data_IF_654951964834
#
_entry.id   IF_654951964834
#
_cell.length_a   1.000
_cell.length_b   1.000
_cell.length_c   1.000
_cell.angle_alpha   90.00
_cell.angle_beta   90.00
_cell.angle_gamma   90.00
#
_symmetry.space_group_name_H-M   'P 1'
#
loop_
_entity.id
_entity.type
_entity.pdbx_description
1 polymer ?
#
# COMPACT_ATOMS: atom_id res chain seq x y z
N UNK A 1 -42.32 2.30 15.38
CA UNK A 1 -43.11 3.38 16.22
C UNK A 1 -41.67 4.75 16.49
N UNK A 2 -42.38 5.76 16.19
CA UNK A 2 -41.37 6.55 16.19
C UNK A 2 -41.35 7.44 17.16
N UNK A 3 -39.68 7.88 17.91
CA UNK A 3 -39.87 8.04 19.30
C UNK A 3 -39.96 9.29 19.68
N UNK A 4 -40.27 10.02 20.78
CA UNK A 4 -40.49 11.43 20.71
C UNK A 4 -39.45 11.89 20.64
N UNK A 5 -39.51 13.05 20.11
CA UNK A 5 -38.49 13.99 19.64
C UNK A 5 -37.83 14.05 18.01
N UNK A 6 -38.25 12.63 17.14
CA UNK A 6 -38.31 12.70 16.04
C UNK A 6 -37.71 13.47 15.03
N UNK A 7 -36.57 13.78 14.12
CA UNK A 7 -36.95 14.88 12.91
C UNK A 7 -38.20 14.85 12.10
N UNK A 8 -38.62 16.13 11.95
CA UNK A 8 -39.28 16.39 11.09
C UNK A 8 -39.47 16.18 9.76
N UNK A 9 -38.31 16.22 9.19
CA UNK A 9 -37.49 15.37 7.86
C UNK A 9 -37.89 14.01 7.99
N UNK A 10 -37.88 12.95 9.19
CA UNK A 10 -37.98 11.64 9.18
C UNK A 10 -39.50 11.54 8.98
N UNK A 11 -40.05 11.91 9.69
CA UNK A 11 -41.68 11.59 9.84
C UNK A 11 -42.09 11.95 8.43
N UNK A 12 -41.42 12.97 7.15
CA UNK A 12 -41.87 12.66 6.03
C UNK A 12 -41.59 11.76 5.36
N UNK A 13 -39.72 11.52 5.59
CA UNK A 13 -39.44 9.84 4.75
C UNK A 13 -40.54 8.92 5.39
N UNK A 14 -40.67 8.75 6.58
CA UNK A 14 -41.90 7.55 6.82
C UNK A 14 -43.38 8.09 6.29
N UNK A 15 -43.84 9.08 5.73
CA UNK A 15 -45.08 8.97 4.96
C UNK A 15 -44.90 8.64 3.63
N UNK A 16 -44.05 8.79 3.37
CA UNK A 16 -43.75 8.54 1.79
C UNK A 16 -43.22 7.63 1.66
N UNK A 17 -42.87 6.79 2.38
CA UNK A 17 -42.41 5.18 2.47
C UNK A 17 -43.72 4.19 2.66
N UNK A 18 -45.03 4.84 3.54
CA UNK A 18 -45.89 4.18 3.98
C UNK A 18 -46.77 4.14 2.54
N UNK A 19 -46.80 5.19 2.00
CA UNK A 19 -47.74 6.22 0.82
C UNK A 19 -47.48 5.41 -0.64
N UNK A 20 -45.45 5.02 -0.31
CA UNK A 20 -45.49 3.61 -1.90
C UNK A 20 -45.84 2.79 -1.82
N UNK A 21 -46.35 2.04 -0.64
CA UNK A 21 -46.92 0.22 -1.04
C UNK A 21 -46.36 -0.58 -0.40
N UNK A 22 -45.42 -0.03 0.35
CA UNK A 22 -44.10 -1.48 1.01
C UNK A 22 -45.35 -1.76 2.30
N UNK A 23 -46.62 -1.05 2.43
CA UNK A 23 -47.14 -1.71 3.37
C UNK A 23 -47.99 -2.19 3.40
N UNK A 24 -49.16 -3.07 4.07
CA UNK A 24 -49.85 -3.91 3.47
C UNK A 24 -51.20 -3.16 3.11
N UNK A 25 -51.31 -2.15 3.80
CA UNK A 25 -52.13 -1.23 3.56
C UNK A 25 -51.41 0.69 3.10
N UNK A 26 -52.25 1.10 1.97
CA UNK A 26 -51.68 2.34 1.99
C UNK A 26 -52.96 3.43 2.45
N UNK A 27 -52.43 4.31 3.26
CA UNK A 27 -53.17 5.24 4.24
C UNK A 27 -52.75 6.52 3.34
N UNK A 28 -53.57 7.31 3.40
CA UNK A 28 -53.92 8.95 3.12
C UNK A 28 -52.91 9.26 3.49
N UNK A 29 -52.27 10.26 3.02
CA UNK A 29 -51.20 11.29 3.11
C UNK A 29 -51.51 12.33 4.48
N UNK A 30 -53.23 12.98 4.23
CA UNK A 30 -53.47 13.40 5.13
C UNK A 30 -53.82 13.01 6.60
N UNK A 31 -54.15 11.39 6.35
CA UNK A 31 -54.04 10.97 7.63
C UNK A 31 -53.18 10.75 8.62
N UNK A 32 -51.64 10.29 7.77
CA UNK A 32 -50.40 10.17 8.61
C UNK A 32 -49.97 11.65 8.74
N UNK A 33 -49.94 12.45 7.78
CA UNK A 33 -49.70 13.96 8.71
C UNK A 33 -50.39 14.05 9.72
N UNK A 34 -51.84 14.10 10.25
CA UNK A 34 -52.51 14.30 11.16
C UNK A 34 -51.81 13.39 12.14
N UNK A 35 -51.88 12.33 12.02
CA UNK A 35 -51.13 11.39 13.40
C UNK A 35 -50.09 11.52 13.45
N UNK A 36 -48.84 12.06 12.94
CA UNK A 36 -47.48 12.63 13.37
C UNK A 36 -47.44 14.09 13.89
N UNK A 37 -48.55 14.93 13.53
CA UNK A 37 -48.71 16.76 13.88
C UNK A 37 -47.57 17.27 13.28
N UNK A 38 -47.76 16.89 11.62
CA UNK A 38 -46.73 17.54 10.52
C UNK A 38 -47.86 18.29 9.42
N UNK A 39 -46.89 19.28 9.21
CA UNK A 39 -47.82 19.98 7.71
C UNK A 39 -47.96 19.08 6.57
N UNK A 40 -48.87 18.97 6.13
CA UNK A 40 -48.83 18.72 4.58
C UNK A 40 -48.44 19.68 3.21
N UNK A 41 -48.42 20.63 3.84
CA UNK A 41 -47.74 21.28 2.50
C UNK A 41 -46.07 21.36 2.69
N UNK A 42 -45.88 21.52 4.29
CA UNK A 42 -44.27 21.11 4.15
C UNK A 42 -44.05 19.60 3.90
N UNK A 43 -44.94 18.16 3.69
CA UNK A 43 -44.64 17.23 3.19
C UNK A 43 -44.69 17.00 2.03
N UNK A 44 -45.17 17.96 1.46
CA UNK A 44 -45.42 18.10 0.20
C UNK A 44 -44.04 19.28 -0.79
N UNK A 45 -43.70 19.86 -0.11
CA UNK A 45 -42.53 20.71 -0.22
C UNK A 45 -40.96 19.79 0.16
N UNK A 46 -40.73 18.83 1.23
CA UNK A 46 -39.91 18.18 1.30
C UNK A 46 -39.55 17.22 0.20
N UNK A 47 -40.71 16.62 -0.67
CA UNK A 47 -41.19 15.46 -1.24
C UNK A 47 -40.47 16.54 -2.69
N UNK A 48 -40.64 17.68 -3.15
CA UNK A 48 -39.65 18.82 -4.34
C UNK A 48 -38.94 19.43 -3.93
N UNK A 49 -38.30 18.99 -2.51
CA UNK A 49 -36.89 19.48 -2.64
C UNK A 49 -36.06 18.61 -3.05
N UNK A 50 -35.17 19.96 -4.05
CA UNK A 50 -33.93 19.55 -4.82
C UNK A 50 -33.03 19.16 -4.11
N UNK A 51 -32.34 17.97 -4.77
CA UNK A 51 -30.56 18.04 -4.08
C UNK A 51 -29.87 18.69 -3.41
N UNK A 52 -29.25 19.01 -2.73
CA UNK A 52 -28.83 20.14 -2.35
C UNK A 52 -27.36 20.26 -2.90
N UNK A 53 -26.59 21.31 -3.24
CA UNK A 53 -25.40 21.44 -3.87
C UNK A 53 -24.51 20.48 -2.79
N UNK A 54 -24.29 20.61 -1.74
CA UNK A 54 -23.79 19.45 -1.26
C UNK A 54 -23.89 18.12 -1.73
N UNK A 55 -24.92 17.53 -1.35
CA UNK A 55 -25.75 16.24 -1.83
C UNK A 55 -24.94 15.76 -3.33
N UNK A 56 -25.17 16.36 -4.26
CA UNK A 56 -25.24 16.14 -5.59
C UNK A 56 -23.56 16.25 -5.41
N UNK A 57 -22.47 17.15 -4.81
CA UNK A 57 -21.22 16.88 -5.12
C UNK A 57 -20.96 15.68 -4.13
N UNK A 58 -21.25 15.25 -3.03
CA UNK A 58 -21.18 13.70 -2.79
C UNK A 58 -21.61 12.40 -3.62
N UNK A 59 -22.56 12.82 -4.07
CA UNK A 59 -22.64 11.63 -5.21
C UNK A 59 -21.63 11.85 -6.24
N UNK A 60 -20.98 13.14 -6.67
CA UNK A 60 -20.00 13.20 -7.94
C UNK A 60 -18.80 12.19 -6.95
N UNK A 61 -18.38 12.62 -6.02
CA UNK A 61 -17.29 12.27 -5.43
C UNK A 61 -17.69 10.65 -4.93
N UNK A 62 -18.56 10.24 -4.62
CA UNK A 62 -18.77 8.88 -4.82
C UNK A 62 -18.24 8.08 -6.25
N UNK A 63 -18.85 8.92 -7.12
CA UNK A 63 -18.82 7.72 -8.30
C UNK A 63 -16.81 8.24 -8.96
N UNK A 64 -16.07 8.82 -8.59
CA UNK A 64 -15.03 9.34 -8.61
C UNK A 64 -13.94 7.91 -8.10
N UNK A 65 -14.38 8.28 -6.16
CA UNK A 65 -14.14 7.11 -5.19
C UNK A 65 -14.14 5.69 -5.91
N UNK A 66 -15.35 5.16 -6.66
CA UNK A 66 -15.75 4.27 -7.37
C UNK A 66 -14.23 3.94 -8.37
N UNK A 67 -14.51 4.66 -9.16
CA UNK A 67 -13.50 4.59 -10.40
C UNK A 67 -12.07 4.80 -9.65
N UNK A 68 -11.44 5.20 -8.74
CA UNK A 68 -10.28 5.07 -8.75
C UNK A 68 -9.42 3.67 -8.03
N UNK A 69 -10.88 3.54 -7.11
CA UNK A 69 -11.16 2.05 -6.29
C UNK A 69 -10.51 0.77 -7.14
N UNK A 70 -11.90 0.86 -8.06
CA UNK A 70 -11.27 -0.53 -9.38
C UNK A 70 -10.52 -0.38 -10.12
N UNK A 71 -9.82 0.82 -10.46
CA UNK A 71 -8.84 1.39 -11.48
C UNK A 71 -7.29 1.03 -10.40
N UNK A 72 -7.33 0.35 -9.32
CA UNK A 72 -6.44 0.31 -8.36
C UNK A 72 -6.76 -1.44 -8.29
N UNK A 73 -6.98 -2.02 -9.04
CA UNK A 73 -7.70 -3.56 -8.38
C UNK A 73 -8.05 -3.71 -7.14
N UNK A 74 -8.67 -2.51 -6.54
CA UNK A 74 -9.24 -2.83 -4.98
C UNK A 74 -8.49 -2.39 -3.91
N UNK A 75 -7.25 -2.48 -4.42
CA UNK A 75 -6.14 -2.22 -3.56
C UNK A 75 -5.77 -0.67 -2.97
N UNK A 76 -6.48 0.30 -3.24
CA UNK A 76 -6.34 1.71 -2.67
C UNK A 76 -7.23 1.83 -1.12
N UNK A 77 -6.12 2.17 -0.39
CA UNK A 77 -7.58 2.99 0.80
C UNK A 77 -7.26 4.36 0.63
N UNK A 78 -8.18 4.88 1.67
CA UNK A 78 -8.36 6.16 1.70
C UNK A 78 -7.54 7.31 1.23
N UNK A 79 -6.07 6.95 1.86
CA UNK A 79 -5.17 8.36 1.71
C UNK A 79 -4.65 7.87 0.19
N UNK A 80 -4.80 6.99 -0.43
CA UNK A 80 -3.97 6.98 -1.71
C UNK A 80 -5.15 7.29 -3.14
N UNK A 81 -6.58 7.07 -2.22
CA UNK A 81 -7.62 7.38 -3.61
C UNK A 81 -7.95 8.85 -3.32
N UNK A 82 -7.79 9.65 -2.05
CA UNK A 82 -7.11 11.25 -1.63
C UNK A 82 -6.17 11.71 -2.54
N UNK A 83 -4.84 11.08 -2.30
CA UNK A 83 -3.92 11.18 -3.63
C UNK A 83 -4.37 11.24 -5.35
N UNK A 84 -5.04 10.18 -5.19
CA UNK A 84 -5.36 10.17 -6.95
C UNK A 84 -6.52 10.98 -7.58
N UNK A 85 -7.24 11.22 -6.33
CA UNK A 85 -8.48 12.20 -6.33
C UNK A 85 -7.78 13.89 -6.85
N UNK A 86 -6.70 14.24 -5.94
CA UNK A 86 -5.72 15.19 -6.36
C UNK A 86 -5.05 15.45 -7.60
N UNK A 87 -4.69 14.48 -7.98
CA UNK A 87 -4.04 14.20 -9.18
C UNK A 87 -5.10 14.87 -10.44
N UNK A 88 -6.02 13.93 -10.36
CA UNK A 88 -7.28 14.36 -11.41
C UNK A 88 -8.22 15.62 -11.10
N UNK A 89 -7.35 16.73 -10.02
CA UNK A 89 -7.73 17.85 -10.27
C UNK A 89 -9.10 18.16 -9.06
N UNK A 90 -9.45 16.92 -8.39
CA UNK A 90 -10.91 17.08 -7.82
C UNK A 90 -10.30 17.16 -6.20
N UNK A 91 -10.73 18.22 -5.48
CA UNK A 91 -10.25 18.25 -3.93
C UNK A 91 -11.59 18.10 -3.20
N UNK A 92 -11.26 17.04 -2.10
CA UNK A 92 -11.96 16.50 -1.24
C UNK A 92 -11.04 16.06 0.17
N UNK A 93 -11.95 16.26 1.25
CA UNK A 93 -11.21 16.15 2.88
C UNK A 93 -10.80 14.64 2.57
N UNK A 94 -9.71 14.35 3.11
CA UNK A 94 -9.51 12.44 3.36
C UNK A 94 -10.06 11.83 4.42
N UNK A 95 -10.77 12.48 5.30
CA UNK A 95 -12.32 12.61 6.06
C UNK A 95 -13.18 11.76 5.48
N UNK A 96 -13.75 12.87 4.69
CA UNK A 96 -14.99 13.15 3.94
C UNK A 96 -14.92 11.61 2.54
N UNK A 97 -13.24 11.64 2.08
CA UNK A 97 -13.30 10.40 1.34
C UNK A 97 -13.81 9.10 2.10
N UNK A 98 -13.22 9.03 3.18
CA UNK A 98 -12.69 7.68 4.45
C UNK A 98 -14.74 7.61 4.52
N UNK A 99 -15.51 8.43 5.14
CA UNK A 99 -16.76 8.04 5.26
C UNK A 99 -17.33 7.74 3.94
N UNK A 100 -17.16 8.27 2.64
CA UNK A 100 -17.87 8.13 1.29
C UNK A 100 -17.23 6.70 0.86
N UNK A 101 -16.08 6.24 1.34
CA UNK A 101 -15.95 4.85 1.17
C UNK A 101 -16.68 3.71 1.90
N UNK A 102 -17.14 4.48 3.48
CA UNK A 102 -17.46 2.97 4.29
C UNK A 102 -18.88 3.15 3.74
N UNK A 103 -19.64 4.36 3.47
CA UNK A 103 -21.11 4.47 2.59
C UNK A 103 -21.22 3.43 1.62
N UNK A 104 -19.51 3.56 0.18
CA UNK A 104 -20.00 2.47 -0.55
C UNK A 104 -19.51 1.12 -0.07
N UNK A 105 -19.58 0.64 1.02
CA UNK A 105 -18.46 -0.70 1.34
C UNK A 105 -17.18 -1.08 0.64
N UNK A 106 -16.30 0.29 0.41
CA UNK A 106 -15.50 -0.19 -0.33
C UNK A 106 -14.25 -0.83 0.65
N UNK A 107 -13.42 -1.61 0.54
CA UNK A 107 -12.56 -2.29 1.52
C UNK A 107 -11.69 -2.70 0.57
N UNK A 108 -10.62 -2.36 1.05
CA UNK A 108 -9.13 -2.17 0.63
C UNK A 108 -9.11 -3.69 0.46
N UNK A 109 -8.45 -4.60 -0.50
CA UNK A 109 -8.05 -5.61 -0.62
C UNK A 109 -6.26 -5.61 -0.74
N UNK A 110 -5.56 -5.79 0.37
CA UNK A 110 -4.24 -5.94 0.38
C UNK A 110 -3.92 -7.37 0.30
N UNK A 111 -3.81 -8.11 -1.15
CA UNK A 111 -3.54 -9.41 -1.11
C UNK A 111 -2.20 -9.90 -0.52
N UNK A 112 -1.80 -10.56 0.33
CA UNK A 112 -0.63 -10.93 0.37
C UNK A 112 0.13 -11.31 -0.39
N UNK A 113 1.86 -10.68 -0.48
CA UNK A 113 2.64 -11.15 -1.80
C UNK A 113 2.50 -12.34 -2.14
N UNK A 114 2.35 -13.16 -2.95
CA UNK A 114 3.11 -14.81 -3.30
C UNK A 114 4.44 -14.23 -3.36
N UNK A 115 4.73 -14.97 -2.49
CA UNK A 115 6.12 -15.57 -2.51
C UNK A 115 6.91 -16.77 -3.17
N UNK A 116 7.18 -16.41 -4.03
CA UNK A 116 7.75 -17.78 -5.21
C UNK A 116 9.50 -17.57 -4.56
N UNK A 117 9.44 -18.79 -3.80
CA UNK A 117 10.29 -19.36 -3.63
C UNK A 117 11.31 -20.05 -4.50
N UNK A 118 12.14 -19.20 -4.91
CA UNK A 118 12.86 -19.77 -6.69
C UNK A 118 14.45 -19.85 -6.11
N UNK A 119 14.88 -20.01 -4.72
CA UNK A 119 16.27 -20.25 -4.04
C UNK A 119 16.15 -21.84 -4.08
N UNK A 120 16.54 -22.88 -5.27
CA UNK A 120 17.25 -24.48 -4.37
C UNK A 120 18.09 -24.26 -3.66
N UNK A 121 18.30 -24.74 -2.62
CA UNK A 121 19.32 -24.83 -1.53
C UNK A 121 20.68 -25.44 -1.83
N UNK A 122 21.50 -25.13 -2.63
CA UNK A 122 22.80 -25.73 -2.89
C UNK A 122 23.89 -24.83 -1.62
N UNK A 123 24.41 -26.21 -0.92
CA UNK A 123 25.64 -26.80 -0.09
C UNK A 123 26.39 -25.03 -0.25
N UNK A 124 26.46 -25.09 1.33
CA UNK A 124 27.46 -24.16 1.74
C UNK A 124 27.04 -23.50 2.75
N UNK A 125 27.92 -23.67 4.32
CA UNK A 125 27.59 -23.25 5.66
C UNK A 125 28.38 -21.97 5.46
N UNK A 126 27.42 -20.85 4.94
CA UNK A 126 28.25 -19.60 5.05
C UNK A 126 27.45 -18.43 6.94
N UNK A 127 28.79 -18.61 7.22
CA UNK A 127 27.83 -18.08 8.77
C UNK A 127 27.42 -16.85 8.74
N UNK A 128 26.51 -16.54 9.79
CA UNK A 128 26.01 -15.22 10.15
C UNK A 128 26.76 -14.26 10.97
N UNK A 129 27.45 -13.71 10.65
CA UNK A 129 28.21 -12.59 11.53
C UNK A 129 27.35 -11.60 11.84
N UNK A 130 26.24 -11.32 11.11
CA UNK A 130 25.60 -9.52 11.52
C UNK A 130 24.71 -10.42 12.63
N UNK A 131 24.41 -11.31 12.91
CA UNK A 131 23.10 -12.16 13.78
C UNK A 131 21.74 -11.20 14.25
N UNK A 132 21.23 -10.50 13.04
CA UNK A 132 20.17 -9.64 12.87
C UNK A 132 21.06 -7.59 13.59
N UNK A 133 21.89 -7.72 14.05
CA UNK A 133 22.38 -6.65 13.88
C UNK A 133 23.05 -5.58 12.95
N UNK A 134 22.24 -5.05 12.62
CA UNK A 134 22.32 -4.26 11.02
C UNK A 134 23.15 -2.27 11.37
N UNK A 135 23.70 -2.44 13.07
CA UNK A 135 24.28 -1.16 13.00
C UNK A 135 26.29 -1.54 12.80
N UNK A 136 26.28 0.15 12.45
CA UNK A 136 27.94 -0.03 13.12
C UNK A 136 28.49 1.41 13.03
N UNK A 137 29.22 1.14 13.87
CA UNK A 137 29.87 2.84 14.71
C UNK A 137 30.67 3.60 13.54
N UNK A 138 31.05 2.84 12.25
CA UNK A 138 31.88 3.58 11.26
C UNK A 138 31.63 3.10 9.92
N UNK A 139 31.70 4.00 8.86
CA UNK A 139 31.49 3.62 7.27
C UNK A 139 31.84 2.87 7.04
N UNK A 140 31.76 1.84 6.20
CA UNK A 140 32.45 0.63 5.12
C UNK A 140 32.90 -0.68 6.16
N UNK A 141 32.58 -1.05 7.40
CA UNK A 141 32.81 -2.01 7.89
C UNK A 141 31.91 -3.12 8.16
N UNK A 142 30.64 -2.52 7.52
CA UNK A 142 28.95 -3.91 8.02
C UNK A 142 28.30 -3.37 6.72
N UNK A 143 28.32 -3.93 5.81
CA UNK A 143 27.18 -3.72 4.53
C UNK A 143 26.47 -4.76 3.99
N UNK A 144 25.03 -4.48 3.45
CA UNK A 144 24.37 -4.93 3.29
C UNK A 144 23.76 -5.07 1.58
N UNK A 145 24.03 -6.80 1.14
CA UNK A 145 24.00 -6.53 -0.04
C UNK A 145 21.89 -7.00 -0.54
N UNK A 146 21.31 -6.08 -1.21
CA UNK A 146 19.66 -6.40 -1.31
C UNK A 146 19.72 -6.95 -3.06
N UNK A 147 18.85 -7.65 -3.33
CA UNK A 147 18.25 -7.70 -4.61
C UNK A 147 16.42 -7.16 -4.62
N UNK A 148 16.23 -6.10 -5.36
CA UNK A 148 14.38 -5.71 -5.56
C UNK A 148 14.30 -5.87 -7.37
N UNK A 149 13.24 -6.07 -7.61
CA UNK A 149 12.57 -5.87 -8.67
C UNK A 149 11.64 -5.15 -9.28
N UNK A 150 11.97 -4.45 -10.46
CA UNK A 150 10.78 -3.57 -10.28
C UNK A 150 10.11 -3.42 -11.69
N UNK A 151 8.88 -3.31 -11.91
CA UNK A 151 8.01 -3.78 -13.10
C UNK A 151 7.88 -2.00 -13.63
N UNK A 152 8.35 -2.40 -15.79
CA UNK A 152 8.19 -0.99 -15.85
C UNK A 152 7.44 -1.99 -17.16
N UNK A 153 7.33 -0.61 -18.58
CA UNK A 153 6.62 -1.22 -19.33
C UNK A 153 7.59 -2.01 -20.49
N UNK A 154 8.60 -2.14 -20.76
CA UNK A 154 9.35 -3.26 -20.87
C UNK A 154 9.52 -4.64 -21.01
N UNK A 155 9.21 -4.53 -19.12
CA UNK A 155 9.39 -6.36 -18.80
C UNK A 155 9.87 -5.82 -17.21
N UNK A 156 10.37 -6.62 -16.30
CA UNK A 156 10.85 -6.57 -15.22
C UNK A 156 12.75 -5.84 -14.88
N UNK A 157 12.89 -5.26 -14.25
CA UNK A 157 14.04 -4.44 -14.37
C UNK A 157 14.70 -4.90 -12.53
N UNK A 158 15.71 -5.61 -12.63
CA UNK A 158 16.50 -6.03 -11.82
C UNK A 158 17.70 -4.86 -11.11
N UNK A 159 17.36 -4.53 -10.07
CA UNK A 159 18.23 -3.41 -9.10
C UNK A 159 18.91 -4.15 -7.46
N UNK A 160 19.96 -4.14 -8.27
CA UNK A 160 21.13 -4.65 -6.98
C UNK A 160 21.78 -3.64 -5.78
N UNK A 161 21.44 -3.51 -5.08
CA UNK A 161 22.24 -2.54 -4.08
C UNK A 161 23.07 -2.74 -3.07
N UNK A 162 23.72 -1.98 -2.43
CA UNK A 162 25.29 -2.45 -1.55
C UNK A 162 24.42 -0.96 -0.59
N UNK A 163 24.10 -1.23 0.61
CA UNK A 163 23.99 -0.30 2.01
C UNK A 163 24.65 -0.63 3.02
N UNK A 164 25.24 0.43 3.37
CA UNK A 164 26.32 0.39 4.31
C UNK A 164 25.31 0.85 5.51
N UNK A 165 25.70 0.05 6.28
CA UNK A 165 24.92 -0.15 8.06
C UNK A 165 25.62 1.09 8.92
N UNK A 166 26.18 1.59 8.64
CA UNK A 166 26.50 2.92 9.66
C UNK A 166 25.67 3.73 9.34
N UNK A 167 25.66 4.45 7.94
CA UNK A 167 25.39 5.71 7.16
C UNK A 167 23.85 5.46 6.64
N UNK A 168 23.85 4.23 6.11
CA UNK A 168 22.04 4.00 6.10
C UNK A 168 22.23 4.60 4.21
N UNK A 169 23.07 4.45 3.63
CA UNK A 169 23.22 5.23 2.26
C UNK A 169 23.59 4.29 1.73
N UNK A 170 23.06 4.09 0.01
CA UNK A 170 23.15 2.93 -0.84
C UNK A 170 24.57 3.42 -1.64
N UNK A 171 25.81 3.06 -1.14
CA UNK A 171 27.11 3.28 -1.46
C UNK A 171 27.14 2.57 -3.12
N UNK A 172 26.44 1.71 -3.08
CA UNK A 172 26.83 1.13 -4.55
C UNK A 172 25.28 0.39 -4.99
N UNK A 173 25.63 0.43 -6.34
CA UNK A 173 24.04 -0.37 -7.09
C UNK A 173 24.24 -0.64 -8.54
N UNK A 174 23.36 -1.31 -9.75
CA UNK A 174 23.30 -2.31 -10.43
C UNK A 174 22.39 -2.34 -11.11
N UNK A 175 22.07 -2.02 -12.01
CA UNK A 175 20.61 -2.78 -12.66
C UNK A 175 20.81 -3.70 -13.94
N UNK A 176 19.85 -4.72 -14.23
CA UNK A 176 20.18 -5.41 -15.30
C UNK A 176 18.57 -5.91 -15.83
N UNK A 177 18.34 -6.44 -17.04
CA UNK A 177 17.28 -7.72 -17.54
C UNK A 177 17.07 -8.83 -16.89
N UNK A 178 17.77 -9.29 -15.82
CA UNK A 178 17.81 -10.45 -15.51
C UNK A 178 18.56 -10.26 -13.76
N UNK A 179 18.45 -11.16 -12.67
CA UNK A 179 18.76 -11.16 -11.52
C UNK A 179 20.52 -12.30 -11.21
N UNK A 180 21.16 -12.67 -12.62
CA UNK A 180 22.40 -13.07 -12.54
C UNK A 180 23.46 -12.40 -11.47
N UNK A 181 24.15 -13.43 -10.83
CA UNK A 181 25.02 -12.88 -10.06
C UNK A 181 26.45 -12.13 -10.49
N UNK A 182 26.04 -11.87 -12.61
CA UNK A 182 27.39 -10.68 -12.80
C UNK A 182 26.50 -9.47 -12.32
N UNK A 183 25.46 -8.97 -12.32
CA UNK A 183 24.63 -7.83 -11.04
C UNK A 183 25.10 -7.70 -10.06
N UNK A 184 24.95 -8.53 -9.18
CA UNK A 184 25.42 -8.52 -7.76
C UNK A 184 27.05 -8.13 -7.94
N UNK A 185 27.81 -8.26 -8.53
CA UNK A 185 29.23 -8.58 -8.52
C UNK A 185 29.37 -6.87 -8.99
N UNK A 186 28.59 -6.79 -10.05
CA UNK A 186 28.61 -5.12 -10.41
C UNK A 186 28.38 -4.22 -9.19
N UNK A 187 27.21 -4.36 -8.49
CA UNK A 187 26.84 -3.86 -7.53
C UNK A 187 27.89 -3.42 -6.45
N UNK A 188 28.89 -4.82 -5.71
CA UNK A 188 29.92 -4.23 -5.06
C UNK A 188 30.80 -3.74 -5.56
N UNK A 189 31.09 -4.19 -6.53
CA UNK A 189 32.57 -2.86 -7.30
C UNK A 189 32.26 -1.30 -7.28
N UNK A 190 30.95 -1.28 -7.55
CA UNK A 190 30.82 0.24 -7.69
C UNK A 190 30.75 0.97 -6.15
N UNK A 191 30.14 -0.61 -5.27
CA UNK A 191 30.80 -0.18 -3.72
C UNK A 191 31.43 0.40 -2.97
N UNK A 192 32.57 -0.26 -3.63
CA UNK A 192 34.24 -0.77 -3.75
C UNK A 192 34.65 0.45 -3.76
N UNK A 193 34.29 1.19 -5.11
CA UNK A 193 34.90 2.47 -5.95
C UNK A 193 33.94 3.54 -5.56
N UNK A 194 33.19 3.65 -4.90
CA UNK A 194 32.25 5.02 -4.31
C UNK A 194 32.74 5.44 -2.86
N UNK A 195 32.74 4.15 -1.97
CA UNK A 195 33.20 4.16 -0.64
C UNK A 195 34.16 2.95 -0.01
N UNK A 196 35.56 3.92 0.46
CA UNK A 196 36.35 3.21 0.82
C UNK A 196 35.64 2.07 2.13
N UNK A 197 36.07 0.98 1.86
CA UNK A 197 35.70 -0.33 2.61
C UNK A 197 36.99 -0.62 3.31
N UNK A 198 37.03 -0.97 4.70
CA UNK A 198 37.74 -1.44 5.72
C UNK A 198 37.99 -3.10 5.20
N UNK A 199 39.17 -3.12 5.47
CA UNK A 199 39.92 -4.98 5.36
C UNK A 199 39.24 -5.37 6.30
N UNK A 200 38.47 -6.57 5.80
CA UNK A 200 37.74 -7.60 6.36
C UNK A 200 36.93 -7.07 6.49
N UNK A 201 35.77 -5.71 6.25
CA UNK A 201 34.38 -5.93 6.74
C UNK A 201 33.57 -6.88 6.04
N UNK A 202 32.46 -6.78 6.79
CA UNK A 202 31.17 -7.64 6.96
C UNK A 202 30.22 -7.91 5.70
N UNK A 203 30.23 -8.14 4.29
CA UNK A 203 29.32 -7.95 3.79
C UNK A 203 27.31 -9.40 3.60
N UNK A 204 26.83 -8.60 4.08
CA UNK A 204 25.78 -9.80 4.52
C UNK A 204 24.52 -9.62 3.77
N UNK A 205 24.69 -10.53 3.39
CA UNK A 205 23.04 -11.07 2.10
C UNK A 205 21.85 -12.03 2.61
N UNK A 206 20.90 -11.94 2.10
CA UNK A 206 19.79 -13.33 2.48
C UNK A 206 20.74 -14.42 1.35
N UNK A 207 20.16 -15.46 1.78
CA UNK A 207 20.56 -16.88 1.29
C UNK A 207 20.18 -17.29 -0.52
N UNK A 208 20.18 -15.89 -0.86
CA UNK A 208 20.03 -16.26 -2.68
C UNK A 208 20.94 -16.97 -2.87
N UNK A 209 20.57 -17.99 -4.40
CA UNK A 209 21.40 -18.77 -4.68
C UNK A 209 22.69 -17.90 -5.49
N UNK A 210 22.32 -16.70 -6.16
CA UNK A 210 23.55 -16.10 -6.71
C UNK A 210 24.57 -15.59 -5.41
N UNK A 211 24.13 -14.98 -4.48
CA UNK A 211 24.55 -14.95 -3.73
C UNK A 211 25.62 -15.92 -2.69
N UNK A 212 25.29 -16.98 -3.19
CA UNK A 212 26.43 -18.40 -2.82
C UNK A 212 27.04 -19.05 -3.74
N UNK A 213 27.11 -17.96 -5.08
CA UNK A 213 27.96 -18.50 -6.23
C UNK A 213 29.74 -18.24 -5.72
N UNK A 214 30.07 -19.30 -6.25
CA UNK A 214 31.76 -19.55 -6.02
C UNK A 214 32.06 -17.82 -6.95
N UNK A 215 32.07 -17.71 -7.72
CA UNK A 215 32.34 -16.49 -8.29
C UNK A 215 31.94 -15.05 -7.78
N UNK A 216 31.02 -14.94 -7.05
CA UNK A 216 30.09 -13.52 -5.83
C UNK A 216 31.75 -14.19 -4.59
N UNK A 217 31.42 -15.13 -4.16
CA UNK A 217 33.34 -15.59 -3.76
C UNK A 217 34.21 -14.77 -3.83
N UNK A 218 34.61 -15.51 -5.04
CA UNK A 218 36.16 -15.17 -5.41
C UNK A 218 35.92 -13.26 -4.91
N UNK A 219 34.86 -12.70 -5.75
CA UNK A 219 34.68 -11.09 -5.97
C UNK A 219 35.04 -10.69 -4.52
N UNK A 220 34.06 -11.02 -3.04
CA UNK A 220 34.42 -10.66 -1.93
C UNK A 220 35.91 -11.17 -1.36
N UNK A 221 36.81 -12.01 -2.01
CA UNK A 221 37.95 -12.42 -1.41
C UNK A 221 38.95 -11.13 -2.01
N UNK A 222 38.49 -11.07 -3.05
CA UNK A 222 39.64 -10.03 -3.60
C UNK A 222 39.38 -8.45 -3.20
N UNK A 223 38.38 -8.42 -2.90
CA UNK A 223 38.12 -6.78 -2.24
C UNK A 223 37.99 -6.88 -0.68
N UNK A 224 38.79 -8.43 -0.28
CA UNK A 224 39.00 -8.53 1.21
C UNK A 224 37.59 -8.28 2.29
N UNK A 225 36.91 -8.94 1.52
CA UNK A 225 35.49 -8.62 2.30
C UNK A 225 35.26 -10.56 2.84
N UNK A 226 34.40 -10.23 4.17
CA UNK A 226 33.98 -11.52 4.91
C UNK A 226 32.47 -11.54 4.93
N UNK A 227 32.32 -13.02 3.56
CA UNK A 227 30.62 -13.03 3.40
C UNK A 227 30.41 -13.39 4.44
N UNK A 228 28.78 -13.16 4.60
CA UNK A 228 27.73 -13.56 5.55
C UNK A 228 26.40 -13.48 5.30
N UNK A 229 25.36 -14.68 5.43
CA UNK A 229 24.28 -14.57 5.16
C UNK A 229 23.12 -14.94 6.85
N UNK A 230 22.33 -14.42 6.79
CA UNK A 230 21.51 -15.12 7.52
C UNK A 230 20.53 -16.61 7.23
N UNK A 231 20.08 -17.02 8.09
CA UNK A 231 19.32 -18.11 7.84
C UNK A 231 18.12 -18.23 6.66
N UNK A 232 17.83 -18.65 6.31
CA UNK A 232 17.05 -18.76 4.50
C UNK A 232 15.14 -18.79 5.57
N UNK A 233 14.98 -17.68 4.84
CA UNK A 233 13.49 -17.41 5.23
C UNK A 233 13.29 -16.01 6.25
N UNK A 234 14.36 -15.51 6.46
CA UNK A 234 14.17 -14.27 7.44
C UNK A 234 14.38 -12.84 6.18
N UNK A 235 13.98 -11.76 5.78
CA UNK A 235 14.01 -10.64 5.18
C UNK A 235 14.95 -10.21 5.91
N UNK A 236 15.59 -9.29 5.31
CA UNK A 236 16.26 -7.93 6.27
C UNK A 236 15.91 -6.68 6.29
N UNK A 237 14.48 -6.34 6.38
CA UNK A 237 13.99 -5.35 6.09
C UNK A 237 12.48 -5.26 7.44
N UNK A 238 13.03 -6.47 8.10
CA UNK A 238 11.95 -6.07 9.36
C UNK A 238 12.66 -5.98 10.82
N UNK A 239 12.94 -4.77 11.36
CA UNK A 239 13.33 -5.10 11.94
C UNK A 239 13.65 -3.39 12.39
#
# INVERSE_FOLDING_TARGET
MLREGTPVASKYEFIETMRLGTAEYAYPVEFMCDMLDVSRSGCYEWRQRPDSATDQRREELKLLITKAFEMSDSTYGYRRIHAQLARWGVTAGPELIRQLMRELNLVPCQPKPKRWSLTQAAAGTVPDLVGRDFTAETPGVKLVGDITYIPTGEGWLYLATVIDCCTKEVIGYAMDDNYQTPLIIRAIRNAARNRKLTKHAIFHTDRGSNYMSADFSKELRKLDLRRSAGRTGISLLTG
#
